data_IF_110085491435
#
_entry.id   IF_110085491435
#
_cell.length_a   1.000
_cell.length_b   1.000
_cell.length_c   1.000
_cell.angle_alpha   90.00
_cell.angle_beta   90.00
_cell.angle_gamma   90.00
#
_symmetry.space_group_name_H-M   'P 1'
#
loop_
_entity.id
_entity.type
_entity.pdbx_description
1 polymer ?
#
# COMPACT_ATOMS: atom_id res chain seq x y z
N UNK A 1 7.75 4.01 31.14
CA UNK A 1 7.06 5.37 32.28
C UNK A 1 7.01 6.37 31.00
N UNK A 2 5.75 6.59 31.08
CA UNK A 2 5.19 7.97 29.76
C UNK A 2 6.02 9.38 30.74
N UNK A 3 6.53 10.09 29.73
CA UNK A 3 7.02 11.61 30.08
C UNK A 3 5.60 12.22 29.57
N UNK A 4 5.06 13.11 30.44
CA UNK A 4 4.12 14.37 30.30
C UNK A 4 4.53 15.77 30.35
N UNK A 5 4.53 16.19 29.19
CA UNK A 5 4.81 18.01 29.26
C UNK A 5 3.70 18.65 29.20
N UNK A 6 3.21 19.54 30.76
CA UNK A 6 2.36 20.32 30.99
C UNK A 6 2.54 21.35 30.43
N UNK A 7 1.72 22.13 29.89
CA UNK A 7 1.47 23.57 28.85
C UNK A 7 1.27 24.73 30.24
N UNK A 8 2.47 25.03 30.31
CA UNK A 8 2.46 26.43 30.63
C UNK A 8 1.12 27.66 29.77
N UNK A 9 0.77 27.67 28.86
CA UNK A 9 -0.01 28.93 28.04
C UNK A 9 -0.92 27.94 27.55
N UNK A 10 -2.47 28.20 27.66
CA UNK A 10 -3.51 28.10 26.68
C UNK A 10 -3.02 27.80 25.57
N UNK A 11 -3.22 26.84 24.51
CA UNK A 11 -3.12 26.84 22.96
C UNK A 11 -4.28 25.49 22.70
N UNK A 12 -5.14 25.66 22.08
CA UNK A 12 -5.87 24.56 21.45
C UNK A 12 -5.48 24.25 19.99
N UNK A 13 -4.13 24.59 19.74
CA UNK A 13 -3.78 24.05 18.48
C UNK A 13 -2.49 22.83 19.09
N UNK A 14 -2.60 21.60 18.47
CA UNK A 14 -2.07 20.61 18.46
C UNK A 14 -1.17 20.81 17.01
N UNK A 15 0.38 20.69 17.49
CA UNK A 15 1.31 20.60 16.42
C UNK A 15 1.68 19.13 16.02
N UNK A 16 1.30 18.82 14.83
CA UNK A 16 1.41 17.60 14.63
C UNK A 16 2.27 17.37 13.29
N UNK A 17 2.87 16.35 12.92
CA UNK A 17 3.27 15.96 11.82
C UNK A 17 2.62 16.11 10.37
N UNK A 18 2.93 16.47 8.91
CA UNK A 18 1.99 16.18 7.83
C UNK A 18 2.07 15.12 7.64
N UNK A 19 1.22 14.17 7.11
CA UNK A 19 1.27 12.89 6.81
C UNK A 19 0.07 13.07 5.73
N UNK A 20 0.11 11.90 4.58
CA UNK A 20 -0.58 11.71 3.43
C UNK A 20 -1.97 10.79 4.42
N UNK A 21 -2.89 10.55 3.58
CA UNK A 21 -3.80 9.64 3.64
C UNK A 21 -3.23 8.60 3.04
N UNK A 22 -4.09 7.33 3.48
CA UNK A 22 -3.69 5.93 2.70
C UNK A 22 -3.25 5.60 0.93
N UNK A 23 -2.11 5.96 1.14
CA UNK A 23 -1.57 5.73 -0.76
C UNK A 23 -2.08 4.78 -1.57
N UNK A 24 -1.90 3.58 -0.65
CA UNK A 24 -2.45 1.97 -1.22
C UNK A 24 -3.77 1.72 -1.50
N UNK A 25 -4.51 2.71 -0.80
CA UNK A 25 -6.19 2.10 -0.95
C UNK A 25 -6.98 1.29 -2.06
N UNK A 26 -6.42 1.69 -3.49
CA UNK A 26 -6.77 0.79 -4.54
C UNK A 26 -5.97 -0.47 -4.49
N UNK A 27 -5.33 -0.84 -3.38
CA UNK A 27 -4.99 -2.19 -3.91
C UNK A 27 -5.61 -2.94 -2.93
N UNK A 28 -6.09 -2.23 -1.86
CA UNK A 28 -6.73 -3.14 -0.81
C UNK A 28 -8.59 -3.50 -1.50
N UNK A 29 -9.16 -2.98 -2.51
CA UNK A 29 -10.11 -2.93 -2.34
C UNK A 29 -10.92 -4.16 -3.95
N UNK A 30 -9.35 -4.46 -4.79
CA UNK A 30 -8.78 -4.75 -5.74
C UNK A 30 -9.96 -6.26 -6.05
N UNK A 31 -9.78 -6.84 -5.38
CA UNK A 31 -10.65 -8.85 -5.51
C UNK A 31 -11.54 -8.73 -4.92
N UNK A 32 -13.15 -8.04 -4.38
CA UNK A 32 -14.19 -8.34 -3.58
C UNK A 32 -14.45 -9.78 -3.63
N UNK A 33 -14.23 -10.48 -4.42
CA UNK A 33 -15.24 -11.49 -4.26
C UNK A 33 -14.12 -13.21 -3.96
N UNK A 34 -13.18 -12.43 -2.80
CA UNK A 34 -12.20 -13.70 -2.10
C UNK A 34 -12.60 -13.06 -0.74
N UNK A 35 -13.26 -14.52 0.00
CA UNK A 35 -13.41 -14.24 1.09
C UNK A 35 -12.85 -15.56 1.82
N UNK A 36 -12.61 -15.22 3.37
CA UNK A 36 -11.69 -15.35 4.04
C UNK A 36 -12.79 -17.32 4.65
N UNK A 37 -11.46 -18.25 4.52
CA UNK A 37 -12.14 -19.86 4.55
C UNK A 37 -12.07 -19.94 5.44
N UNK A 38 -10.75 -19.35 6.47
CA UNK A 38 -10.26 -20.04 7.93
C UNK A 38 -9.56 -18.86 8.92
N UNK A 39 -9.45 -19.09 9.68
CA UNK A 39 -8.79 -17.87 11.06
C UNK A 39 -7.40 -17.38 10.04
N UNK A 40 -6.70 -17.70 9.69
CA UNK A 40 -5.39 -17.44 9.21
C UNK A 40 -5.02 -17.97 7.17
N UNK A 41 -5.56 -18.19 6.95
CA UNK A 41 -5.50 -18.95 5.64
C UNK A 41 -6.78 -18.18 4.44
N UNK A 42 -6.02 -18.06 3.02
CA UNK A 42 -6.72 -17.85 1.90
C UNK A 42 -6.70 -18.72 1.17
N UNK A 43 -7.13 -19.60 0.60
CA UNK A 43 -7.03 -20.14 -0.59
C UNK A 43 -7.52 -19.60 -1.82
N UNK A 44 -6.39 -19.66 -2.59
CA UNK A 44 -6.70 -18.56 -4.25
C UNK A 44 -6.82 -20.32 -5.14
N UNK A 45 -8.41 -20.25 -5.60
CA UNK A 45 -8.62 -21.34 -6.45
C UNK A 45 -7.96 -21.42 -8.18
N UNK A 46 -6.98 -22.28 -8.26
CA UNK A 46 -6.51 -22.48 -9.38
C UNK A 46 -6.78 -23.28 -10.66
N UNK A 47 -7.38 -22.72 -11.38
CA UNK A 47 -7.72 -24.04 -12.83
C UNK A 47 -6.86 -23.96 -13.77
N UNK A 48 -6.50 -24.83 -14.19
CA UNK A 48 -5.44 -25.19 -15.61
C UNK A 48 -6.81 -26.38 -16.50
N UNK A 49 -6.91 -25.99 -17.75
CA UNK A 49 -7.70 -26.51 -18.89
C UNK A 49 -6.60 -26.54 -19.92
N UNK A 50 -6.55 -27.89 -20.44
CA UNK A 50 -5.99 -28.33 -21.91
C UNK A 50 -6.96 -27.54 -22.96
N UNK A 51 -5.45 -27.01 -24.32
CA UNK A 51 -6.05 -26.45 -25.08
C UNK A 51 -6.96 -26.81 -26.29
N UNK A 52 -7.78 -26.16 -27.52
CA UNK A 52 -7.99 -26.83 -28.70
C UNK A 52 -7.34 -27.84 -29.17
N UNK A 53 -7.44 -29.10 -29.79
CA UNK A 53 -6.71 -30.00 -31.03
C UNK A 53 -7.73 -30.39 -31.53
N UNK A 54 -6.72 -30.41 -32.93
CA UNK A 54 -7.82 -30.54 -34.49
C UNK A 54 -8.55 -31.88 -34.47
N UNK A 55 -9.77 -31.52 -34.97
CA UNK A 55 -10.71 -32.12 -35.03
C UNK A 55 -10.35 -33.24 -36.47
N UNK A 56 -10.82 -34.17 -35.87
CA UNK A 56 -10.88 -35.78 -36.80
C UNK A 56 -12.10 -36.11 -37.33
N UNK A 57 -12.42 -35.99 -38.54
CA UNK A 57 -13.90 -36.05 -38.84
C UNK A 57 -14.61 -37.82 -38.52
N UNK A 58 -13.46 -38.68 -38.05
CA UNK A 58 -14.12 -39.98 -37.61
C UNK A 58 -13.92 -40.56 -36.27
N UNK A 59 -13.37 -39.88 -35.28
CA UNK A 59 -12.78 -39.65 -33.77
C UNK A 59 -14.20 -38.94 -32.82
N UNK A 60 -14.85 -38.60 -33.03
CA UNK A 60 -15.81 -37.05 -32.58
C UNK A 60 -14.67 -36.50 -31.92
N UNK A 61 -14.97 -35.61 -30.61
CA UNK A 61 -14.71 -34.92 -29.90
C UNK A 61 -13.39 -35.16 -28.79
N UNK A 62 -12.31 -34.27 -29.33
CA UNK A 62 -11.21 -34.71 -28.31
C UNK A 62 -11.23 -34.56 -26.78
N UNK A 63 -10.62 -35.61 -26.18
CA UNK A 63 -10.78 -35.21 -24.78
C UNK A 63 -9.64 -33.82 -23.99
N UNK A 64 -9.88 -33.20 -23.23
CA UNK A 64 -9.57 -32.35 -22.66
C UNK A 64 -9.02 -33.14 -20.84
N UNK A 65 -8.26 -32.55 -20.79
CA UNK A 65 -7.49 -31.90 -19.39
C UNK A 65 -8.31 -31.29 -18.32
N UNK A 66 -8.34 -31.31 -17.30
CA UNK A 66 -9.01 -30.17 -16.49
C UNK A 66 -8.25 -30.84 -14.89
N UNK A 67 -7.17 -29.78 -14.57
CA UNK A 67 -6.83 -30.14 -13.19
C UNK A 67 -7.05 -28.68 -12.32
N UNK A 68 -7.56 -28.70 -11.52
CA UNK A 68 -7.66 -27.91 -10.45
C UNK A 68 -6.77 -28.22 -8.88
N UNK A 69 -6.25 -26.87 -8.36
CA UNK A 69 -5.42 -26.54 -7.36
C UNK A 69 -5.75 -25.41 -6.72
N UNK A 70 -5.08 -25.41 -5.44
CA UNK A 70 -4.82 -24.66 -4.35
C UNK A 70 -3.96 -23.90 -4.04
N UNK A 71 -3.73 -22.71 -3.95
CA UNK A 71 -2.54 -21.89 -3.40
C UNK A 71 -2.75 -21.43 -2.67
N UNK A 72 -2.19 -21.73 -1.29
CA UNK A 72 -2.61 -21.15 0.24
C UNK A 72 -1.86 -20.07 0.38
N UNK A 73 -2.46 -18.89 0.96
CA UNK A 73 -1.88 -17.34 1.57
C UNK A 73 -2.25 -17.43 2.81
N UNK A 74 -1.09 -17.71 3.98
CA UNK A 74 -1.28 -17.12 5.15
C UNK A 74 -0.96 -15.50 5.72
N UNK A 75 -2.53 -15.18 6.46
CA UNK A 75 -2.02 -14.07 6.65
C UNK A 75 -1.06 -14.05 7.88
N UNK A 76 -0.04 -13.53 8.15
CA UNK A 76 0.80 -12.93 9.16
C UNK A 76 0.77 -11.35 9.93
N UNK A 77 0.48 -10.53 9.20
CA UNK A 77 0.20 -9.08 9.62
C UNK A 77 -0.85 -9.17 11.03
N UNK A 78 -0.41 -9.19 12.22
CA UNK A 78 -1.79 -8.66 13.26
C UNK A 78 -1.08 -7.63 13.86
N UNK A 79 -1.58 -6.47 14.48
CA UNK A 79 -1.33 -5.59 15.02
C UNK A 79 -1.86 -4.65 16.14
N UNK A 80 -1.64 -4.96 17.28
CA UNK A 80 -2.45 -4.03 18.24
C UNK A 80 -1.63 -3.27 19.37
N UNK A 81 -2.36 -2.12 19.97
CA UNK A 81 -1.74 -1.00 20.75
C UNK A 81 -3.08 -0.76 21.68
N UNK A 82 -2.64 -0.30 23.06
CA UNK A 82 -3.08 0.05 24.11
C UNK A 82 -2.82 1.36 24.24
N UNK A 83 -3.61 2.38 24.63
CA UNK A 83 -3.20 3.59 25.53
C UNK A 83 -4.34 3.49 26.73
N UNK A 84 -3.58 3.98 28.10
CA UNK A 84 -3.93 4.50 29.16
C UNK A 84 -4.30 5.57 29.04
N UNK A 85 -5.33 6.58 29.58
CA UNK A 85 -4.97 7.55 29.98
C UNK A 85 -6.31 8.29 30.88
N UNK A 86 -5.04 9.00 32.10
CA UNK A 86 -5.62 9.48 33.27
C UNK A 86 -6.47 10.86 33.09
N UNK A 87 -7.45 10.51 33.71
CA UNK A 87 -8.78 12.14 33.27
C UNK A 87 -7.46 12.83 33.85
N UNK A 88 -7.15 13.01 35.16
CA UNK A 88 -6.12 13.88 35.77
C UNK A 88 -5.09 14.37 34.15
N UNK A 89 -4.43 13.98 34.15
CA UNK A 89 -3.72 14.21 33.03
C UNK A 89 -4.18 14.88 31.78
N UNK A 90 -5.85 14.41 31.72
CA UNK A 90 -5.92 15.19 30.49
C UNK A 90 -6.53 17.11 30.91
N UNK A 91 -6.83 16.84 32.04
CA UNK A 91 -7.15 18.42 32.51
C UNK A 91 -5.71 18.70 32.32
N UNK A 92 -4.74 18.49 33.09
CA UNK A 92 -2.95 19.30 33.29
C UNK A 92 -2.88 19.30 32.32
N UNK A 93 -3.31 18.45 31.42
CA UNK A 93 -2.16 19.09 29.54
C UNK A 93 -3.20 19.81 29.11
N UNK A 94 -4.20 20.34 29.56
CA UNK A 94 -5.24 21.14 28.51
C UNK A 94 -5.70 20.74 27.18
N UNK A 95 -6.32 19.22 27.80
CA UNK A 95 -6.61 18.22 26.85
C UNK A 95 -5.91 18.00 25.74
N UNK A 96 -4.90 18.27 25.80
CA UNK A 96 -3.87 17.73 24.50
C UNK A 96 -3.75 15.95 24.56
N UNK A 97 -3.94 15.13 25.81
CA UNK A 97 -4.21 14.22 25.68
C UNK A 97 -5.61 13.70 26.02
N UNK A 98 -6.43 14.13 25.30
CA UNK A 98 -7.57 13.82 24.95
C UNK A 98 -7.98 12.42 24.29
N UNK A 99 -8.62 11.62 24.65
CA UNK A 99 -9.09 10.13 23.85
C UNK A 99 -8.72 10.24 22.32
N UNK A 100 -9.78 11.38 21.58
CA UNK A 100 -10.04 12.11 20.61
C UNK A 100 -8.95 12.19 19.70
N UNK A 101 -8.00 13.11 20.62
CA UNK A 101 -6.90 13.71 20.08
C UNK A 101 -5.51 12.29 19.40
N UNK A 102 -5.58 11.43 20.74
CA UNK A 102 -4.96 10.30 20.73
C UNK A 102 -5.23 9.28 19.83
N UNK A 103 -6.19 9.26 19.54
CA UNK A 103 -6.58 8.50 18.21
C UNK A 103 -6.58 8.79 16.95
N UNK A 104 -7.13 10.24 17.22
CA UNK A 104 -6.08 11.00 15.38
C UNK A 104 -4.80 11.12 15.44
N UNK A 105 -4.01 10.78 15.98
CA UNK A 105 -2.37 11.30 15.97
C UNK A 105 -2.14 9.89 15.68
N UNK A 106 -2.62 8.82 16.74
CA UNK A 106 -1.88 7.33 16.45
C UNK A 106 -2.17 7.40 14.51
N UNK A 107 -4.11 6.91 14.29
CA UNK A 107 -4.10 6.99 13.10
C UNK A 107 -3.19 7.29 11.99
N UNK A 108 -3.86 8.78 11.99
CA UNK A 108 -2.98 9.73 11.15
C UNK A 108 -1.23 9.67 11.12
N UNK A 109 -0.43 9.49 12.07
CA UNK A 109 0.88 9.64 12.04
C UNK A 109 1.44 8.11 12.30
N UNK A 110 0.54 7.00 12.54
CA UNK A 110 1.52 6.15 12.91
C UNK A 110 0.40 4.92 12.02
N UNK A 111 -0.76 4.46 12.09
CA UNK A 111 -1.46 3.50 11.55
C UNK A 111 -1.65 3.25 10.05
N UNK A 112 -1.71 4.65 9.51
CA UNK A 112 -2.14 4.82 7.84
C UNK A 112 -0.38 4.57 7.44
N UNK A 113 0.52 5.14 7.71
CA UNK A 113 1.87 5.23 7.23
C UNK A 113 2.57 3.70 7.26
N UNK A 114 1.99 3.11 8.55
CA UNK A 114 2.63 1.77 8.59
C UNK A 114 1.61 0.56 7.65
N UNK A 115 0.52 0.89 7.37
CA UNK A 115 -0.29 -0.15 6.39
C UNK A 115 0.65 0.51 4.94
N UNK A 116 0.94 1.28 4.63
CA UNK A 116 1.50 1.98 3.33
C UNK A 116 2.91 1.08 3.33
N UNK A 117 3.55 1.52 4.45
CA UNK A 117 4.82 0.79 4.16
C UNK A 117 4.72 -0.63 4.17
N UNK A 118 4.19 -1.45 4.57
CA UNK A 118 3.97 -2.93 5.06
C UNK A 118 3.21 -3.36 3.43
N UNK A 119 2.38 -2.38 2.71
CA UNK A 119 2.03 -2.90 1.76
C UNK A 119 2.82 -3.41 0.46
N UNK A 120 3.37 -1.80 0.32
CA UNK A 120 4.28 -1.77 -0.82
C UNK A 120 5.94 -2.69 -0.37
N UNK A 121 6.10 -2.99 0.99
CA UNK A 121 7.59 -4.15 0.89
C UNK A 121 7.10 -5.30 0.61
N UNK A 122 5.77 -5.60 0.88
CA UNK A 122 5.17 -6.74 0.43
C UNK A 122 4.97 -7.25 -0.66
N UNK A 123 4.60 -6.04 -1.78
CA UNK A 123 4.76 -6.12 -3.18
C UNK A 123 6.14 -6.47 -3.41
N UNK A 124 7.06 -5.72 -3.01
CA UNK A 124 8.50 -5.90 -3.67
C UNK A 124 8.87 -7.42 -3.24
N UNK A 125 8.49 -7.91 -2.32
CA UNK A 125 9.07 -9.17 -1.40
C UNK A 125 7.85 -10.27 -2.57
N UNK A 126 7.11 -9.89 -2.88
CA UNK A 126 5.86 -10.75 -3.72
C UNK A 126 6.70 -10.99 -5.05
N UNK A 127 6.94 -9.79 -5.53
CA UNK A 127 8.00 -9.82 -6.79
C UNK A 127 9.36 -10.76 -7.05
N UNK A 128 9.58 -10.62 -6.06
CA UNK A 128 11.12 -11.08 -5.62
C UNK A 128 11.05 -12.70 -5.80
N UNK A 129 9.62 -13.00 -4.73
CA UNK A 129 9.76 -14.53 -4.90
C UNK A 129 8.48 -15.28 -6.01
N UNK A 130 7.90 -14.57 -7.13
CA UNK A 130 8.09 -15.03 -8.34
C UNK A 130 8.55 -14.67 -9.47
N UNK A 131 9.60 -13.95 -9.39
CA UNK A 131 10.49 -13.55 -10.40
C UNK A 131 10.03 -12.76 -11.10
N UNK A 132 9.09 -11.56 -10.47
CA UNK A 132 8.04 -10.48 -11.30
C UNK A 132 9.42 -9.46 -11.79
N UNK A 133 8.81 -8.43 -12.70
CA UNK A 133 9.73 -7.38 -13.02
C UNK A 133 10.08 -6.59 -12.04
N UNK A 134 11.47 -6.69 -12.02
CA UNK A 134 12.30 -5.77 -10.77
C UNK A 134 13.54 -4.63 -11.47
N UNK A 135 13.76 -3.70 -11.85
CA UNK A 135 14.53 -3.37 -12.12
C UNK A 135 15.71 -2.76 -11.11
N UNK A 136 16.87 -3.29 -10.83
CA UNK A 136 17.71 -2.31 -9.94
C UNK A 136 18.73 -1.91 -10.52
N UNK A 137 19.11 -2.04 -12.00
CA UNK A 137 20.10 -1.79 -12.46
C UNK A 137 20.29 -0.17 -12.92
N UNK A 138 19.31 0.73 -13.55
CA UNK A 138 18.88 1.47 -14.63
C UNK A 138 19.23 2.72 -13.26
N UNK A 139 19.58 3.59 -13.62
CA UNK A 139 19.87 4.88 -12.68
C UNK A 139 18.56 5.76 -13.71
N UNK A 140 17.57 6.19 -12.71
CA UNK A 140 16.16 7.34 -13.43
C UNK A 140 16.59 8.55 -13.66
N UNK A 141 16.79 9.02 -14.76
CA UNK A 141 17.06 10.74 -15.16
C UNK A 141 15.82 10.78 -16.02
N UNK A 142 16.35 12.34 -16.25
CA UNK A 142 14.80 13.11 -17.21
C UNK A 142 15.12 12.66 -18.90
N UNK A 143 15.77 11.72 -19.00
CA UNK A 143 16.03 11.56 -20.68
C UNK A 143 15.44 10.33 -20.59
N UNK A 144 15.78 9.32 -19.69
CA UNK A 144 15.56 7.71 -20.00
C UNK A 144 13.94 7.45 -18.98
N UNK A 145 13.59 7.96 -18.20
CA UNK A 145 12.26 7.97 -17.37
C UNK A 145 11.37 7.70 -18.66
N UNK A 146 11.26 8.15 -19.38
CA UNK A 146 9.77 7.35 -19.88
C UNK A 146 9.85 6.37 -20.95
N UNK A 147 11.48 6.22 -21.40
CA UNK A 147 11.58 4.90 -22.01
C UNK A 147 11.92 4.28 -20.88
N UNK A 148 12.19 3.50 -19.98
CA UNK A 148 11.66 2.53 -18.44
C UNK A 148 10.45 2.89 -18.12
N UNK A 149 9.51 3.68 -18.44
CA UNK A 149 8.01 3.13 -18.23
C UNK A 149 7.67 2.45 -19.16
N UNK A 150 7.89 2.75 -20.67
CA UNK A 150 7.49 2.24 -21.56
C UNK A 150 7.62 1.27 -21.82
N UNK A 151 9.28 0.71 -21.30
CA UNK A 151 9.48 -0.83 -21.57
C UNK A 151 8.79 -2.03 -20.47
N UNK A 152 8.57 -1.52 -19.19
CA UNK A 152 7.50 -1.70 -18.98
C UNK A 152 5.85 -1.92 -18.78
N UNK A 153 5.30 -0.82 -19.34
CA UNK A 153 3.97 -0.86 -19.94
C UNK A 153 3.90 -1.94 -21.74
N UNK A 154 5.03 -2.00 -22.05
CA UNK A 154 5.10 -3.11 -23.11
C UNK A 154 4.92 -4.15 -22.47
N UNK A 155 5.88 -4.70 -22.02
CA UNK A 155 6.10 -6.37 -21.18
C UNK A 155 4.79 -6.70 -20.35
N UNK A 156 4.12 -5.76 -19.74
CA UNK A 156 2.63 -5.79 -18.99
C UNK A 156 1.13 -6.19 -20.29
N UNK A 157 1.73 -5.33 -21.73
CA UNK A 157 0.79 -5.47 -22.72
C UNK A 157 1.36 -6.74 -23.21
N UNK A 158 2.61 -7.41 -23.79
CA UNK A 158 2.89 -8.61 -24.59
C UNK A 158 2.53 -10.01 -22.96
N UNK A 159 1.76 -9.31 -21.96
CA UNK A 159 1.59 -10.36 -21.01
C UNK A 159 0.27 -9.98 -20.89
N UNK A 160 -0.65 -9.60 -21.31
CA UNK A 160 -2.24 -9.41 -21.52
C UNK A 160 -2.62 -8.48 -20.77
N UNK A 161 -2.19 -7.89 -19.82
CA UNK A 161 -2.71 -6.95 -18.46
C UNK A 161 -3.54 -6.11 -19.18
N UNK A 162 -4.89 -5.74 -18.74
CA UNK A 162 -5.45 -4.95 -18.92
C UNK A 162 -5.23 -3.73 -19.13
N UNK A 163 -5.24 -2.76 -19.73
CA UNK A 163 -4.84 -1.33 -19.85
C UNK A 163 -5.15 -0.63 -18.80
N UNK A 164 -6.97 -0.32 -18.60
CA UNK A 164 -7.46 0.50 -17.41
C UNK A 164 -7.23 0.09 -16.65
N UNK A 165 -7.17 0.72 -15.48
CA UNK A 165 -7.32 0.51 -14.21
C UNK A 165 -5.68 0.71 -13.94
N UNK A 166 -4.15 0.70 -14.33
CA UNK A 166 -3.13 0.78 -13.81
C UNK A 166 -2.70 1.81 -13.09
N UNK A 167 -2.14 1.63 -12.14
CA UNK A 167 -1.85 2.57 -11.33
C UNK A 167 -0.52 2.72 -11.33
N UNK A 168 0.81 4.04 -11.10
CA UNK A 168 2.01 3.97 -11.32
C UNK A 168 2.29 5.08 -9.70
N UNK A 169 2.78 4.56 -8.96
CA UNK A 169 2.61 5.01 -7.81
C UNK A 169 4.45 4.98 -7.53
N UNK A 170 4.71 7.04 -7.76
CA UNK A 170 5.80 7.36 -7.68
C UNK A 170 6.15 8.20 -6.35
N UNK A 171 7.48 7.69 -6.68
CA UNK A 171 8.34 8.91 -5.60
C UNK A 171 8.29 10.61 -5.74
N UNK A 172 8.66 11.44 -4.49
CA UNK A 172 8.56 13.02 -5.38
C UNK A 172 9.99 13.23 -5.60
N UNK A 173 10.92 12.39 -6.10
CA UNK A 173 12.28 12.37 -6.69
C UNK A 173 12.07 12.04 -7.95
N UNK A 174 11.08 10.53 -8.32
CA UNK A 174 10.40 10.43 -9.80
C UNK A 174 9.53 11.35 -10.36
N UNK A 175 8.54 11.96 -9.45
CA UNK A 175 7.62 12.73 -10.26
C UNK A 175 8.14 14.47 -10.90
N UNK A 176 9.45 14.57 -9.75
CA UNK A 176 10.29 15.57 -10.47
C UNK A 176 10.79 15.38 -11.56
N UNK A 177 11.08 14.03 -11.87
CA UNK A 177 12.05 13.72 -13.25
C UNK A 177 10.87 13.72 -14.36
N UNK A 178 9.87 12.84 -13.90
CA UNK A 178 8.66 13.03 -14.57
C UNK A 178 8.39 14.42 -15.36
N UNK A 179 8.12 15.13 -14.50
CA UNK A 179 8.15 17.02 -14.51
C UNK A 179 9.11 17.67 -15.84
N UNK A 180 10.38 17.03 -15.49
CA UNK A 180 11.38 17.41 -16.56
C UNK A 180 11.53 16.85 -17.66
N UNK A 181 11.32 15.25 -18.07
CA UNK A 181 11.28 14.88 -18.99
C UNK A 181 11.00 15.23 -20.10
N UNK A 182 11.68 15.22 -21.33
CA UNK A 182 11.82 15.82 -22.67
C UNK A 182 10.29 14.76 -23.60
N UNK A 183 9.53 15.41 -24.21
CA UNK A 183 8.57 14.84 -24.80
C UNK A 183 7.20 14.41 -24.49
N UNK A 184 6.79 14.91 -22.59
CA UNK A 184 6.00 15.26 -21.98
C UNK A 184 5.00 16.46 -22.55
N UNK A 185 4.08 16.45 -23.76
CA UNK A 185 3.20 17.65 -23.72
C UNK A 185 2.54 18.08 -22.45
N UNK A 186 3.42 19.22 -21.79
CA UNK A 186 2.73 19.52 -20.89
C UNK A 186 1.41 20.79 -21.15
N UNK A 187 0.30 20.45 -20.22
CA UNK A 187 -1.00 21.09 -21.20
C UNK A 187 -0.72 22.34 -19.73
N UNK A 188 -0.64 23.44 -20.55
CA UNK A 188 -0.46 24.39 -19.64
C UNK A 188 -2.02 25.29 -19.53
N UNK A 189 -2.01 25.27 -18.75
CA UNK A 189 -3.58 25.84 -18.08
C UNK A 189 -3.58 26.90 -17.20
N UNK A 190 -3.50 28.38 -18.06
CA UNK A 190 -3.53 29.28 -17.58
C UNK A 190 -5.20 29.79 -17.33
N UNK A 191 -5.40 30.00 -15.96
CA UNK A 191 -6.37 30.21 -14.98
C UNK A 191 -6.60 31.37 -14.93
N UNK A 192 -7.63 32.33 -15.12
CA UNK A 192 -7.76 33.94 -14.77
C UNK A 192 -6.59 34.45 -13.59
N UNK A 193 -6.04 33.79 -12.78
CA UNK A 193 -5.04 34.26 -11.94
C UNK A 193 -3.63 33.95 -12.63
N UNK A 194 -3.52 33.74 -13.68
CA UNK A 194 -1.95 33.36 -14.29
C UNK A 194 -1.10 32.29 -13.66
N UNK A 195 -2.04 31.36 -12.94
CA UNK A 195 -1.08 30.69 -12.79
C UNK A 195 -0.79 29.13 -13.78
N UNK A 196 0.22 28.44 -13.67
CA UNK A 196 0.61 27.57 -14.68
C UNK A 196 0.69 26.36 -13.29
N UNK A 197 -0.08 25.68 -14.24
CA UNK A 197 -0.28 24.10 -13.59
C UNK A 197 0.51 23.23 -13.97
N UNK A 198 1.77 22.44 -13.46
CA UNK A 198 2.75 21.34 -14.30
C UNK A 198 2.44 20.12 -13.27
N UNK A 199 1.44 19.94 -13.11
CA UNK A 199 1.00 18.53 -12.69
C UNK A 199 1.02 17.54 -13.43
N UNK A 200 1.48 16.60 -12.98
CA UNK A 200 1.33 15.39 -14.26
C UNK A 200 0.54 13.96 -13.60
N UNK A 201 -1.15 14.30 -13.68
CA UNK A 201 -1.88 13.67 -13.13
C UNK A 201 -2.06 11.70 -13.50
N UNK A 202 -1.50 11.64 -14.71
CA UNK A 202 -1.84 10.28 -15.83
C UNK A 202 -0.74 10.22 -17.02
N UNK A 203 -0.15 9.62 -16.83
CA UNK A 203 0.40 8.75 -18.28
C UNK A 203 0.05 7.42 -19.02
N UNK A 204 0.05 7.86 -20.74
CA UNK A 204 -0.76 6.38 -21.19
C UNK A 204 -2.07 6.22 -20.06
N UNK A 205 -2.94 6.90 -19.92
CA UNK A 205 -4.29 6.20 -19.15
C UNK A 205 -3.62 6.17 -17.67
N UNK A 206 -2.55 5.59 -17.38
CA UNK A 206 -2.23 5.33 -16.09
C UNK A 206 -2.62 6.36 -15.02
N UNK A 207 -3.11 6.16 -13.99
CA UNK A 207 -3.11 6.82 -12.99
C UNK A 207 -2.27 7.28 -11.92
N UNK A 208 -1.31 8.41 -11.87
CA UNK A 208 -0.24 8.65 -11.34
C UNK A 208 -0.69 9.29 -9.98
N UNK A 209 0.15 8.13 -8.74
CA UNK A 209 -0.21 8.58 -6.88
C UNK A 209 1.20 8.89 -6.97
N UNK A 210 1.43 10.04 -6.25
CA UNK A 210 2.92 10.28 -5.32
C UNK A 210 2.77 10.01 -3.68
N UNK A 211 3.68 9.04 -3.68
CA UNK A 211 3.72 8.78 -1.95
C UNK A 211 5.27 8.97 -1.61
N UNK A 212 5.14 9.42 -0.58
CA UNK A 212 6.53 9.84 0.66
C UNK A 212 7.78 8.80 0.60
N UNK A 213 8.82 9.17 0.21
CA UNK A 213 9.85 8.16 -0.06
C UNK A 213 10.34 7.11 1.02
N UNK A 214 9.54 7.53 1.80
CA UNK A 214 10.22 7.06 3.81
C UNK A 214 8.89 5.67 3.71
N UNK A 215 7.73 5.99 2.55
CA UNK A 215 7.04 4.86 2.82
C UNK A 215 7.16 4.01 1.74
N UNK A 216 7.67 4.00 0.94
CA UNK A 216 8.46 3.19 -0.38
C UNK A 216 9.61 2.55 -0.56
N UNK A 217 10.03 2.13 0.65
CA UNK A 217 11.12 1.04 0.71
C UNK A 217 10.79 -0.69 0.72
N UNK A 218 12.16 -1.18 0.30
CA UNK A 218 12.00 -2.80 0.10
C UNK A 218 11.64 -3.57 1.38
N UNK A 219 12.40 -2.97 2.99
CA UNK A 219 12.05 -3.76 3.98
C UNK A 219 11.89 -2.41 5.35
N UNK A 220 11.33 -3.20 6.19
CA UNK A 220 10.96 -2.29 7.13
C UNK A 220 10.84 -3.45 8.19
N UNK A 221 11.34 -2.95 9.96
CA UNK A 221 11.17 -3.01 11.27
C UNK A 221 9.51 -2.82 11.52
N UNK A 222 8.75 -3.75 11.60
CA UNK A 222 7.35 -3.43 12.36
C UNK A 222 7.83 -4.26 14.28
N UNK A 223 8.91 -4.19 14.73
CA UNK A 223 8.86 -4.65 16.29
C UNK A 223 8.41 -3.55 17.11
N UNK A 224 8.22 -2.15 16.58
CA UNK A 224 7.81 -0.85 17.27
C UNK A 224 7.60 0.06 16.32
N UNK A 225 6.48 0.07 15.90
CA UNK A 225 6.30 0.79 14.77
C UNK A 225 6.75 0.70 13.42
N UNK A 226 6.96 1.55 12.57
CA UNK A 226 7.42 1.47 11.51
C UNK A 226 8.74 1.82 11.01
N UNK A 227 9.81 1.47 10.89
CA UNK A 227 11.23 1.98 10.84
C UNK A 227 11.49 1.15 9.78
N UNK A 228 11.94 1.89 8.73
CA UNK A 228 12.69 1.63 7.98
C UNK A 228 14.00 0.56 8.31
N UNK A 229 14.52 -0.64 7.80
CA UNK A 229 15.56 -1.27 7.98
C UNK A 229 16.71 -0.32 7.37
N UNK A 230 18.17 -0.92 7.69
CA UNK A 230 19.37 -0.09 7.63
C UNK A 230 19.66 -0.67 5.82
N UNK A 231 19.34 -2.01 5.65
CA UNK A 231 19.71 -2.56 4.40
C UNK A 231 18.28 -2.58 3.64
N UNK A 232 17.46 -1.37 3.80
CA UNK A 232 16.05 -1.14 2.90
C UNK A 232 16.45 -0.14 1.65
N UNK A 233 16.56 -1.00 0.63
CA UNK A 233 16.44 -0.70 -0.98
C UNK A 233 15.24 0.41 -1.16
N UNK A 234 15.86 1.67 -1.91
CA UNK A 234 14.51 2.92 -2.57
C UNK A 234 14.09 2.50 -3.36
N UNK A 235 12.64 2.22 -3.18
CA UNK A 235 11.53 2.04 -4.05
C UNK A 235 11.10 3.14 -4.78
N UNK A 236 11.11 3.31 -6.51
CA UNK A 236 11.44 4.33 -6.89
C UNK A 236 10.24 4.94 -7.65
N UNK A 237 9.76 3.61 -8.06
CA UNK A 237 8.00 3.56 -8.80
C UNK A 237 7.80 2.08 -8.51
N UNK A 238 6.22 2.12 -8.82
CA UNK A 238 5.51 0.82 -8.60
C UNK A 238 4.31 1.35 -9.80
N UNK A 239 4.89 -0.24 -10.84
CA UNK A 239 3.48 0.43 -12.08
C UNK A 239 2.72 -0.72 -11.26
N UNK A 240 1.44 -0.41 -11.22
CA UNK A 240 0.74 -2.02 -10.77
C UNK A 240 -1.15 -1.95 -11.45
N UNK A 241 -1.66 -3.11 -11.53
CA UNK A 241 -2.62 -3.62 -11.93
C UNK A 241 -3.48 -4.17 -10.70
N UNK A 242 -4.67 -3.43 -10.25
CA UNK A 242 -4.60 -4.14 -9.15
C UNK A 242 -5.60 -5.60 -9.11
N UNK A 243 -5.67 -6.08 -10.31
CA UNK A 243 -6.40 -7.08 -10.10
C UNK A 243 -5.29 -8.48 -10.27
N UNK A 244 -4.00 -7.91 -10.35
CA UNK A 244 -2.99 -8.72 -9.90
C UNK A 244 -2.71 -8.68 -8.05
N UNK A 245 -3.38 -7.92 -7.26
CA UNK A 245 -2.76 -7.99 -6.15
C UNK A 245 -4.77 -8.62 -5.03
N UNK A 246 -4.27 -8.95 -4.18
CA UNK A 246 -5.37 -9.43 -3.08
C UNK A 246 -4.78 -9.10 -1.76
N UNK A 247 -5.62 -7.99 -1.22
CA UNK A 247 -5.25 -7.52 -0.06
C UNK A 247 -6.55 -7.43 0.62
N UNK A 248 -6.54 -8.02 2.21
CA UNK A 248 -8.08 -7.35 2.86
C UNK A 248 -7.69 -7.71 4.04
N UNK A 249 -8.42 -6.12 4.82
CA UNK A 249 -8.42 -6.36 6.15
C UNK A 249 -9.73 -7.49 6.28
N UNK A 250 -9.24 -8.56 7.32
CA UNK A 250 -10.08 -9.66 8.00
C UNK A 250 -10.19 -9.55 9.17
N UNK A 251 -9.70 -8.38 10.04
CA UNK A 251 -10.13 -7.93 11.15
C UNK A 251 -9.89 -6.52 11.67
N UNK A 252 -10.67 -5.50 12.14
CA UNK A 252 -10.65 -4.20 12.59
C UNK A 252 -11.25 -4.02 13.96
N UNK A 253 -11.03 -4.03 15.03
CA UNK A 253 -11.22 -3.49 16.52
C UNK A 253 -10.93 -2.33 17.35
N UNK A 254 -11.44 -1.69 17.25
CA UNK A 254 -11.39 -0.14 17.85
C UNK A 254 -12.36 -0.36 19.23
N UNK A 255 -11.80 -0.33 20.06
CA UNK A 255 -12.92 0.26 21.60
C UNK A 255 -12.12 1.21 22.21
N UNK A 256 -12.97 1.97 23.16
CA UNK A 256 -12.73 2.89 24.37
C UNK A 256 -13.19 2.39 25.14
N UNK A 257 -13.11 2.05 26.18
CA UNK A 257 -13.66 1.87 27.39
C UNK A 257 -13.65 3.08 28.40
N UNK A 258 -14.50 3.80 28.74
CA UNK A 258 -14.22 4.79 30.14
C UNK A 258 -14.38 4.34 31.08
N UNK A 259 -14.16 5.07 32.37
CA UNK A 259 -13.60 4.97 33.46
C UNK A 259 -15.10 3.83 34.70
N UNK A 260 -14.28 2.91 35.09
CA UNK A 260 -15.23 2.30 35.87
C UNK A 260 -15.98 0.90 35.04
N UNK A 261 -16.04 1.09 33.69
CA UNK A 261 -16.87 0.32 32.32
C UNK A 261 -15.55 -1.23 32.24
N UNK A 262 -14.27 -1.28 32.51
CA UNK A 262 -13.62 -2.39 32.27
C UNK A 262 -12.82 -2.37 34.24
N UNK A 263 -12.33 -3.79 34.48
CA UNK A 263 -11.48 -4.09 35.94
C UNK A 263 -10.10 -3.18 35.63
N UNK A 264 -9.55 -3.37 34.33
CA UNK A 264 -8.21 -2.42 33.80
C UNK A 264 -8.59 -1.09 33.58
N UNK A 265 -9.54 -0.43 33.32
CA UNK A 265 -9.60 1.11 33.26
C UNK A 265 -9.77 1.89 34.85
N UNK A 266 -9.85 1.37 36.01
CA UNK A 266 -9.97 1.90 37.46
C UNK A 266 -10.83 3.12 36.85
N UNK A 267 -10.35 4.41 37.48
CA UNK A 267 -11.02 5.44 36.90
C UNK A 267 -10.13 6.58 35.73
N UNK A 268 -9.76 5.28 34.98
CA UNK A 268 -9.01 6.41 33.35
C UNK A 268 -9.39 5.40 32.44
N UNK A 269 -9.19 5.76 31.42
CA UNK A 269 -9.61 5.73 29.46
C UNK A 269 -8.95 4.52 29.52
N UNK A 270 -9.53 3.71 28.30
CA UNK A 270 -8.57 2.75 28.07
C UNK A 270 -9.01 2.70 26.58
N UNK A 271 -8.06 3.44 25.56
CA UNK A 271 -7.98 2.74 23.71
C UNK A 271 -7.75 1.63 23.32
N UNK A 272 -8.20 1.18 23.01
CA UNK A 272 -7.71 -0.06 22.21
C UNK A 272 -7.62 -0.35 20.43
N UNK A 273 -7.17 -0.47 19.70
CA UNK A 273 -7.28 -0.60 18.18
C UNK A 273 -6.03 -2.16 18.16
N UNK A 274 -6.76 -2.77 17.37
CA UNK A 274 -6.39 -3.91 16.47
C UNK A 274 -6.59 -3.68 15.21
N UNK A 275 -5.75 -4.43 14.19
CA UNK A 275 -5.69 -4.49 12.99
C UNK A 275 -5.05 -5.56 12.65
N UNK A 276 -5.80 -6.81 12.03
CA UNK A 276 -4.99 -7.80 11.43
C UNK A 276 -5.75 -7.91 10.09
N UNK A 277 -4.80 -7.81 8.86
CA UNK A 277 -4.37 -7.49 7.42
C UNK A 277 -3.54 -8.12 6.60
N UNK A 278 -3.92 -8.05 5.44
CA UNK A 278 -2.13 -8.79 4.78
C UNK A 278 -2.84 -8.48 3.24
N UNK A 279 -1.29 -8.67 2.68
CA UNK A 279 -1.58 -8.37 0.77
C UNK A 279 -0.46 -9.39 0.41
N UNK A 280 -0.96 -10.20 -0.78
CA UNK A 280 -0.68 -10.93 -1.62
C UNK A 280 -0.77 -10.54 -2.67
N UNK A 281 0.33 -10.96 -3.54
CA UNK A 281 0.47 -10.94 -4.96
C UNK A 281 0.40 -12.41 -5.70
N UNK A 282 -0.47 -12.22 -7.03
CA UNK A 282 -1.20 -13.45 -7.28
C UNK A 282 -0.15 -14.43 -8.41
N UNK A 283 0.67 -15.39 -7.77
CA UNK A 283 1.78 -15.98 -8.94
C UNK A 283 1.14 -15.35 -10.60
N UNK A 284 0.26 -16.22 -10.68
CA UNK A 284 -0.03 -16.09 -12.40
C UNK A 284 -0.30 -14.79 -12.65
N UNK A 285 -0.50 -14.16 -12.06
CA UNK A 285 -0.56 -12.28 -12.49
C UNK A 285 0.59 -11.43 -12.04
N UNK A 286 1.63 -12.13 -11.94
CA UNK A 286 2.77 -11.55 -11.71
C UNK A 286 2.99 -10.14 -12.61
N UNK A 287 2.97 -10.57 -13.69
CA UNK A 287 3.14 -9.54 -14.80
C UNK A 287 2.60 -8.23 -14.65
N UNK A 288 1.53 -8.38 -13.84
CA UNK A 288 0.75 -6.89 -13.46
C UNK A 288 1.27 -6.54 -12.52
N UNK A 289 2.62 -6.36 -12.07
CA UNK A 289 3.27 -5.43 -11.34
C UNK A 289 4.25 -5.44 -11.43
N UNK A 290 4.89 -4.01 -11.56
CA UNK A 290 6.45 -3.85 -12.00
C UNK A 290 7.21 -3.13 -11.14
N UNK A 291 8.13 -3.20 -10.78
CA UNK A 291 8.77 -1.94 -9.77
C UNK A 291 10.34 -1.49 -10.08
N UNK A 292 10.97 -0.04 -9.86
CA UNK A 292 12.02 0.04 -9.94
C UNK A 292 12.54 0.61 -8.16
N UNK A 293 13.47 -0.05 -8.34
CA UNK A 293 14.55 0.01 -6.92
C UNK A 293 16.00 1.11 -7.40
N UNK A 294 16.24 1.51 -6.35
CA UNK A 294 17.57 1.76 -6.43
C UNK A 294 18.46 1.55 -4.68
N UNK A 295 19.18 0.23 -5.01
CA UNK A 295 19.79 0.07 -3.93
C UNK A 295 20.81 0.78 -3.54
N UNK A 296 20.49 0.31 -2.01
CA UNK A 296 21.51 1.66 -1.04
C UNK A 296 23.05 1.56 -1.23
#
# INVERSE_FOLDING_TARGET
MAVYQYAEQFTQFLAQKYEKELCSDALMHSNPQITFLNAQTIKLPRLTLSGYKDHTRTAGFNAGTISNDWEPKKLAHDRDIEFFVDPMDIDETNLALSVANIQNVFETEQAIPEKDCYNFSKLHTGLTNFHGSIDSTTVLTAQNILTVFDEEMSKMDDAGVPVDGRILYVTPTVNKLLKAADGIQRMITVNSSNAVNRNVHSLDDVTIKMVQSGRMKTKYNFTDGCVAAADADQINFILVHPSCVVARDKYAYISLFTPGTDSRTADGYLYQNRNYWDLFLIERKVAGCAMHVTKH
#
